data_IF_318669513128
#
_entry.id   IF_318669513128
#
_cell.length_a   1.000
_cell.length_b   1.000
_cell.length_c   1.000
_cell.angle_alpha   90.00
_cell.angle_beta   90.00
_cell.angle_gamma   90.00
#
_symmetry.space_group_name_H-M   'P 1'
#
loop_
_entity.id
_entity.type
_entity.pdbx_description
1 polymer ?
#
# COMPACT_ATOMS: atom_id res chain seq x y z
N UNK A 1 20.21 -3.19 -2.65
CA UNK A 1 21.31 -3.55 -2.85
C UNK A 1 21.53 -3.85 -4.79
N UNK A 2 20.62 -3.55 -5.96
CA UNK A 2 21.26 -3.76 -6.55
C UNK A 2 21.14 -2.47 -7.44
N UNK A 3 20.65 -1.23 -7.03
CA UNK A 3 20.28 -0.43 -7.73
C UNK A 3 21.75 0.74 -6.94
N UNK A 4 22.30 -0.08 -6.00
CA UNK A 4 23.25 0.84 -5.39
C UNK A 4 24.69 0.36 -5.77
N UNK A 5 24.72 -0.52 -6.86
CA UNK A 5 26.02 -0.76 -7.61
C UNK A 5 26.80 -0.01 -8.38
N UNK A 6 26.09 1.22 -9.47
CA UNK A 6 26.62 1.75 -10.10
C UNK A 6 27.84 2.48 -8.80
N UNK A 7 26.90 3.16 -7.66
CA UNK A 7 27.97 3.90 -6.66
C UNK A 7 28.90 3.13 -6.40
N UNK A 8 28.70 2.04 -6.03
CA UNK A 8 30.21 0.89 -5.43
C UNK A 8 30.97 0.71 -6.80
N UNK A 9 30.40 0.90 -8.12
CA UNK A 9 31.42 0.32 -8.89
C UNK A 9 32.75 1.45 -8.76
N UNK A 10 31.93 3.53 -8.28
CA UNK A 10 32.69 4.29 -8.49
C UNK A 10 33.61 4.21 -7.10
N UNK A 11 33.67 3.69 -6.17
CA UNK A 11 34.35 3.47 -5.05
C UNK A 11 35.40 2.25 -5.65
N UNK A 12 35.26 1.31 -6.36
CA UNK A 12 36.06 0.41 -6.83
C UNK A 12 37.04 1.15 -7.93
N UNK A 13 36.60 2.17 -8.76
CA UNK A 13 36.98 2.36 -9.79
C UNK A 13 37.93 3.25 -9.44
N UNK A 14 38.05 4.29 -8.43
CA UNK A 14 38.89 5.12 -7.54
C UNK A 14 40.09 4.48 -7.23
N UNK A 15 39.86 3.57 -6.30
CA UNK A 15 41.16 2.67 -5.39
C UNK A 15 41.78 1.73 -6.03
N UNK A 16 41.04 0.97 -7.13
CA UNK A 16 41.75 -0.29 -7.99
C UNK A 16 42.01 -0.19 -9.21
N UNK A 17 41.34 1.34 -9.99
CA UNK A 17 41.01 1.52 -11.25
C UNK A 17 40.72 0.55 -12.14
N UNK A 18 40.79 0.77 -13.53
CA UNK A 18 39.89 -0.06 -14.32
C UNK A 18 40.67 -1.53 -14.53
N UNK A 19 41.78 -1.53 -14.32
CA UNK A 19 42.40 -3.21 -14.14
C UNK A 19 41.78 -4.42 -13.53
N UNK A 20 41.27 -3.58 -12.11
CA UNK A 20 39.99 -3.96 -11.46
C UNK A 20 38.66 -4.62 -12.08
N UNK A 21 38.25 -4.08 -13.14
CA UNK A 21 37.02 -4.83 -14.07
C UNK A 21 37.49 -5.88 -15.10
N UNK A 22 38.64 -5.80 -15.21
CA UNK A 22 38.94 -6.94 -16.14
C UNK A 22 39.99 -8.12 -15.70
N UNK A 23 40.14 -7.91 -14.49
CA UNK A 23 41.00 -9.10 -13.54
C UNK A 23 40.18 -10.13 -12.51
N UNK A 24 40.73 -11.08 -12.21
CA UNK A 24 40.31 -12.30 -11.68
C UNK A 24 39.71 -11.71 -10.28
N UNK A 25 40.22 -10.29 -9.76
CA UNK A 25 39.29 -9.82 -8.22
C UNK A 25 38.01 -9.70 -8.54
N UNK A 26 37.79 -9.34 -9.81
CA UNK A 26 36.10 -9.07 -10.59
C UNK A 26 35.32 -10.25 -10.02
N UNK A 27 35.76 -11.60 -10.71
CA UNK A 27 34.97 -12.84 -10.53
C UNK A 27 35.00 -13.08 -9.33
N UNK A 28 36.22 -12.90 -8.04
CA UNK A 28 36.09 -13.59 -7.21
C UNK A 28 35.13 -12.88 -6.39
N UNK A 29 34.79 -11.50 -6.72
CA UNK A 29 33.77 -10.62 -6.05
C UNK A 29 32.46 -10.91 -6.35
N UNK A 30 32.28 -11.26 -7.52
CA UNK A 30 30.84 -11.91 -8.11
C UNK A 30 30.70 -13.10 -7.93
N UNK A 31 31.41 -14.06 -7.92
CA UNK A 31 31.47 -15.70 -7.06
C UNK A 31 30.85 -15.62 -5.15
N UNK A 32 31.74 -14.36 -4.63
CA UNK A 32 31.42 -14.38 -3.56
C UNK A 32 29.81 -13.33 -3.24
N UNK A 33 29.85 -12.54 -4.04
CA UNK A 33 28.35 -11.79 -3.99
C UNK A 33 27.24 -12.55 -4.29
N UNK A 34 27.43 -13.33 -5.08
CA UNK A 34 26.55 -14.27 -6.08
C UNK A 34 26.19 -15.16 -4.83
N UNK A 35 27.53 -15.93 -3.95
CA UNK A 35 27.20 -16.92 -3.26
C UNK A 35 26.47 -16.32 -1.91
N UNK A 36 26.75 -14.81 -1.36
CA UNK A 36 26.00 -14.60 -0.28
C UNK A 36 24.44 -14.49 -0.39
N UNK A 37 23.96 -13.78 -1.65
CA UNK A 37 22.73 -14.10 -2.60
C UNK A 37 21.54 -15.08 -2.45
N UNK A 38 22.72 -16.05 -3.08
CA UNK A 38 21.88 -17.51 -2.93
C UNK A 38 21.76 -17.92 -1.29
N UNK A 39 22.89 -17.82 -0.77
CA UNK A 39 22.56 -18.03 1.25
C UNK A 39 21.27 -17.24 1.23
N UNK A 40 21.35 -16.00 1.23
CA UNK A 40 20.19 -15.41 1.41
C UNK A 40 19.06 -16.21 1.29
N UNK A 41 18.98 -15.80 -0.37
CA UNK A 41 17.42 -16.67 -1.36
C UNK A 41 17.33 -17.81 -0.45
N UNK A 42 18.30 -18.76 -0.21
CA UNK A 42 17.95 -20.19 0.11
C UNK A 42 16.92 -20.49 1.12
N UNK A 43 17.16 -19.61 1.92
CA UNK A 43 16.30 -19.41 3.22
C UNK A 43 14.43 -19.39 2.81
N UNK A 44 14.31 -19.08 1.51
CA UNK A 44 12.73 -18.94 1.25
C UNK A 44 12.50 -20.50 0.41
N UNK A 45 12.98 -21.25 -0.01
CA UNK A 45 12.58 -22.48 -0.15
C UNK A 45 12.78 -23.34 0.92
N UNK A 46 13.25 -22.70 1.74
CA UNK A 46 13.59 -23.44 2.85
C UNK A 46 12.27 -23.42 3.66
N UNK A 47 12.10 -22.02 4.03
CA UNK A 47 10.64 -21.43 4.86
C UNK A 47 9.40 -21.76 3.83
N UNK A 48 9.54 -21.69 2.66
CA UNK A 48 8.61 -22.33 2.33
C UNK A 48 8.27 -24.01 2.13
N UNK A 49 8.89 -24.78 1.84
CA UNK A 49 9.17 -26.23 2.46
C UNK A 49 8.11 -26.54 3.82
N UNK A 50 8.27 -25.74 4.93
CA UNK A 50 7.56 -26.17 6.46
C UNK A 50 6.21 -25.28 6.01
N UNK A 51 5.53 -25.00 5.01
CA UNK A 51 4.46 -24.49 4.45
C UNK A 51 4.04 -23.74 5.57
N UNK A 52 4.34 -22.42 5.57
CA UNK A 52 4.05 -21.23 6.79
C UNK A 52 2.46 -20.73 6.10
N UNK A 53 1.87 -20.50 6.96
CA UNK A 53 0.93 -19.80 6.91
C UNK A 53 0.21 -19.04 5.78
N UNK A 54 1.53 -18.02 5.95
CA UNK A 54 1.12 -17.09 4.44
C UNK A 54 2.37 -17.67 3.42
N UNK A 55 2.53 -18.67 2.34
CA UNK A 55 3.30 -18.92 1.79
C UNK A 55 3.74 -17.83 0.19
N UNK A 56 3.82 -16.56 0.17
CA UNK A 56 3.60 -15.62 -0.76
C UNK A 56 4.81 -16.09 -1.97
N UNK A 57 3.78 -16.56 -3.26
CA UNK A 57 4.46 -16.59 -4.47
C UNK A 57 5.07 -18.18 -4.10
N UNK A 58 4.78 -19.04 -3.53
CA UNK A 58 4.95 -20.65 -3.27
C UNK A 58 6.30 -20.90 -3.58
N UNK A 59 7.28 -20.36 -3.18
CA UNK A 59 9.36 -20.01 -4.08
C UNK A 59 9.08 -22.06 -3.27
N UNK A 60 8.91 -23.20 -3.89
CA UNK A 60 9.27 -24.35 -3.96
C UNK A 60 9.80 -24.85 -4.65
N UNK A 61 9.88 -24.37 -5.85
CA UNK A 61 10.42 -25.06 -7.13
C UNK A 61 11.25 -23.90 -7.56
N UNK A 62 12.36 -24.51 -8.95
CA UNK A 62 13.05 -23.67 -9.24
C UNK A 62 12.36 -22.60 -10.34
N UNK A 63 11.46 -22.41 -10.58
CA UNK A 63 10.15 -21.71 -11.23
C UNK A 63 9.79 -20.33 -10.28
N UNK A 64 9.02 -21.16 -9.56
CA UNK A 64 8.59 -19.80 -8.43
C UNK A 64 9.53 -19.20 -7.89
N UNK A 65 11.16 -19.84 -7.37
CA UNK A 65 12.18 -19.03 -6.97
C UNK A 65 12.46 -18.35 -7.79
N UNK A 66 12.89 -18.86 -8.95
CA UNK A 66 13.09 -17.56 -10.23
C UNK A 66 11.92 -16.12 -10.36
N UNK A 67 10.95 -16.41 -10.36
CA UNK A 67 9.88 -15.54 -10.57
C UNK A 67 9.99 -14.57 -9.37
N UNK A 68 10.03 -15.12 -8.34
CA UNK A 68 10.70 -14.25 -7.18
C UNK A 68 11.64 -13.75 -6.92
N UNK A 69 12.86 -14.03 -7.45
CA UNK A 69 14.05 -13.25 -7.72
C UNK A 69 13.75 -12.25 -8.62
N UNK A 70 13.11 -12.14 -9.69
CA UNK A 70 12.67 -11.51 -10.52
C UNK A 70 11.97 -10.66 -10.51
N UNK A 71 10.84 -10.66 -9.18
CA UNK A 71 10.12 -10.11 -8.90
C UNK A 71 8.31 -9.87 -10.13
N UNK A 72 8.64 -11.04 -10.74
CA UNK A 72 7.54 -11.34 -12.10
C UNK A 72 6.06 -11.00 -11.52
N UNK A 73 5.89 -10.93 -10.41
CA UNK A 73 4.18 -10.55 -10.68
C UNK A 73 4.33 -9.21 -10.11
N UNK A 74 5.37 -8.71 -10.11
CA UNK A 74 5.17 -6.94 -9.90
C UNK A 74 6.02 -6.50 -11.07
N UNK A 75 6.32 -6.60 -12.19
CA UNK A 75 6.61 -6.29 -13.29
C UNK A 75 5.42 -5.31 -14.14
N UNK A 76 4.35 -5.90 -13.59
CA UNK A 76 3.05 -5.18 -14.13
C UNK A 76 3.15 -3.46 -13.87
N UNK A 77 3.72 -3.00 -12.43
CA UNK A 77 3.64 -2.01 -12.13
C UNK A 77 4.85 -1.30 -12.71
N UNK A 78 5.47 -1.59 -14.06
CA UNK A 78 6.65 -0.98 -14.37
C UNK A 78 5.89 -0.04 -15.60
N UNK A 79 6.01 1.37 -15.76
CA UNK A 79 5.12 1.93 -16.95
C UNK A 79 7.10 2.98 -17.68
N UNK A 80 7.02 3.18 -18.25
CA UNK A 80 8.63 3.64 -18.96
C UNK A 80 7.83 5.10 -19.65
N UNK A 81 6.56 5.14 -20.03
CA UNK A 81 6.55 6.33 -20.52
C UNK A 81 6.45 7.76 -19.65
N UNK A 82 6.78 8.78 -20.82
CA UNK A 82 7.23 10.06 -20.07
C UNK A 82 5.79 10.84 -19.20
N UNK A 83 4.65 10.56 -19.53
CA UNK A 83 3.41 11.22 -18.58
C UNK A 83 3.37 10.58 -17.13
N UNK A 84 3.65 9.04 -17.09
CA UNK A 84 4.14 8.61 -15.93
C UNK A 84 4.75 8.79 -15.09
N UNK A 85 6.08 8.88 -15.65
CA UNK A 85 6.97 9.02 -14.99
C UNK A 85 7.19 10.62 -14.60
N UNK A 86 6.31 11.50 -15.62
CA UNK A 86 6.67 12.96 -14.96
C UNK A 86 5.13 13.32 -13.64
N UNK A 87 4.50 12.46 -13.30
CA UNK A 87 3.86 12.41 -12.14
C UNK A 87 4.48 11.72 -11.38
N UNK A 88 5.44 10.97 -11.21
CA UNK A 88 6.19 10.32 -10.46
C UNK A 88 7.14 11.40 -10.04
N UNK A 89 7.53 11.86 -10.65
CA UNK A 89 8.42 12.84 -10.15
C UNK A 89 8.02 14.24 -9.75
N UNK A 90 6.71 14.70 -9.82
CA UNK A 90 6.31 15.52 -9.35
C UNK A 90 5.77 15.44 -7.71
N UNK A 91 5.78 13.88 -7.41
CA UNK A 91 5.09 13.59 -6.22
C UNK A 91 6.51 13.13 -5.52
N UNK A 92 7.85 12.89 -6.24
CA UNK A 92 9.11 12.83 -5.40
C UNK A 92 9.34 14.78 -5.08
N UNK A 93 9.09 15.00 -6.11
CA UNK A 93 9.66 16.79 -5.55
C UNK A 93 8.89 16.89 -4.36
N UNK A 94 7.33 17.14 -4.11
CA UNK A 94 6.90 17.43 -3.01
C UNK A 94 7.17 16.73 -2.09
N UNK A 95 7.44 15.34 -1.88
CA UNK A 95 7.77 14.41 -0.92
C UNK A 95 9.17 14.66 -0.80
N UNK A 96 10.40 15.28 -1.12
CA UNK A 96 11.34 16.03 -1.30
C UNK A 96 11.86 17.27 -0.55
N UNK A 97 10.51 18.40 -0.91
CA UNK A 97 10.52 19.38 -0.26
C UNK A 97 9.85 18.73 1.36
N UNK A 98 9.16 18.31 1.34
CA UNK A 98 8.33 17.98 2.63
C UNK A 98 9.28 17.35 3.83
N UNK A 99 10.08 16.19 3.33
CA UNK A 99 11.00 15.40 4.25
C UNK A 99 12.22 16.47 4.62
N UNK A 100 12.40 17.42 3.91
CA UNK A 100 13.67 18.41 3.97
C UNK A 100 13.25 19.64 4.78
N UNK A 101 12.04 20.11 5.66
CA UNK A 101 11.80 20.91 6.56
C UNK A 101 10.55 21.72 6.19
N UNK A 102 10.46 23.09 5.76
CA UNK A 102 9.47 23.63 5.65
C UNK A 102 9.70 24.31 4.07
N UNK A 103 9.02 24.30 3.15
CA UNK A 103 9.06 25.01 2.03
C UNK A 103 9.38 26.42 1.26
N UNK A 104 9.35 27.17 2.86
CA UNK A 104 9.81 27.98 3.08
C UNK A 104 11.20 28.81 3.52
N UNK A 105 11.49 27.34 4.21
CA UNK A 105 12.94 27.47 4.83
C UNK A 105 13.70 26.19 4.61
N UNK A 106 14.17 25.35 3.56
CA UNK A 106 14.49 24.53 2.32
C UNK A 106 16.22 24.76 2.97
N UNK A 107 16.67 24.66 4.20
CA UNK A 107 17.57 24.53 4.26
C UNK A 107 18.97 23.28 4.31
N UNK A 108 18.31 22.16 5.00
CA UNK A 108 18.73 20.90 4.56
C UNK A 108 19.36 20.57 2.79
N UNK A 109 17.98 20.78 2.34
CA UNK A 109 18.25 21.26 1.06
C UNK A 109 19.26 22.13 0.10
N UNK A 110 19.44 23.13 0.71
CA UNK A 110 20.40 24.34 0.25
C UNK A 110 21.64 23.78 0.72
N UNK A 111 22.28 23.17 2.00
CA UNK A 111 23.19 22.46 2.46
C UNK A 111 23.37 21.27 1.66
N UNK A 112 22.34 20.88 1.13
CA UNK A 112 22.72 19.48 0.40
C UNK A 112 23.56 19.64 -0.64
N UNK A 113 22.92 20.78 -1.83
CA UNK A 113 23.40 21.35 -2.93
C UNK A 113 24.85 21.83 -2.70
N UNK A 114 24.92 22.97 -1.61
CA UNK A 114 26.53 23.12 -1.23
C UNK A 114 27.43 21.56 -0.92
N UNK A 115 26.67 20.88 -0.43
CA UNK A 115 27.23 19.71 -0.38
C UNK A 115 27.68 18.68 -1.43
N UNK A 116 27.11 18.76 -2.34
CA UNK A 116 27.42 18.53 -3.85
C UNK A 116 28.29 18.95 -4.76
N UNK A 117 28.14 20.05 -4.39
CA UNK A 117 28.76 21.06 -5.18
C UNK A 117 30.11 21.16 -4.68
N UNK A 118 30.32 21.05 -3.37
CA UNK A 118 31.77 20.44 -2.65
C UNK A 118 31.91 19.85 -2.43
N UNK A 119 31.76 18.32 -2.85
CA UNK A 119 32.08 16.56 -3.16
C UNK A 119 32.49 17.07 -4.12
N UNK A 120 31.88 17.70 -5.68
CA UNK A 120 32.48 17.83 -6.94
C UNK A 120 33.66 18.03 -7.08
N UNK A 121 34.12 19.20 -6.08
CA UNK A 121 35.49 20.30 -6.23
C UNK A 121 36.79 19.42 -5.32
N UNK A 122 36.14 18.76 -4.37
CA UNK A 122 37.12 18.66 -3.59
C UNK A 122 37.52 16.69 -3.03
N UNK A 123 36.36 16.18 -3.52
CA UNK A 123 36.50 14.60 -3.55
C UNK A 123 35.31 14.34 -4.65
N UNK A 124 35.46 14.03 -5.83
CA UNK A 124 34.79 13.80 -7.12
C UNK A 124 34.18 12.35 -6.40
N UNK A 125 35.32 11.25 -5.83
CA UNK A 125 34.51 9.93 -5.57
C UNK A 125 33.46 10.08 -5.02
N UNK A 126 33.35 10.52 -3.45
CA UNK A 126 32.06 10.77 -3.01
C UNK A 126 30.91 11.63 -3.71
N UNK A 127 31.18 12.61 -4.35
CA UNK A 127 30.33 13.22 -5.26
C UNK A 127 29.22 11.99 -6.48
N UNK A 128 30.26 11.14 -7.20
CA UNK A 128 30.11 10.19 -7.84
C UNK A 128 29.29 9.51 -7.19
N UNK A 129 29.77 8.78 -5.66
CA UNK A 129 28.99 7.86 -5.34
C UNK A 129 27.38 8.61 -5.01
N UNK A 130 27.16 9.71 -4.34
CA UNK A 130 25.90 9.58 -3.85
C UNK A 130 24.90 10.29 -4.89
N UNK A 131 25.90 10.82 -6.25
CA UNK A 131 25.13 11.46 -7.02
C UNK A 131 24.44 9.64 -8.03
N UNK A 132 25.52 8.42 -8.17
CA UNK A 132 24.60 7.63 -8.17
C UNK A 132 23.93 6.37 -7.95
N UNK A 133 23.53 7.05 -6.59
CA UNK A 133 22.65 6.56 -5.36
C UNK A 133 21.45 7.18 -5.32
N UNK A 134 21.64 8.29 -6.24
CA UNK A 134 20.32 9.05 -6.77
C UNK A 134 20.02 8.65 -8.10
N UNK A 135 20.81 8.96 -9.13
CA UNK A 135 20.43 8.39 -10.58
C UNK A 135 19.25 7.31 -10.41
N UNK A 136 20.25 6.14 -9.85
CA UNK A 136 19.94 4.71 -10.25
C UNK A 136 18.39 4.58 -9.68
N UNK A 137 18.54 4.85 -8.37
CA UNK A 137 17.00 4.61 -7.34
C UNK A 137 16.36 5.31 -8.39
N UNK A 138 16.07 6.72 -8.22
CA UNK A 138 15.45 7.43 -9.14
C UNK A 138 14.50 7.08 -10.73
N UNK A 139 15.93 6.42 -11.20
CA UNK A 139 15.41 5.67 -12.70
C UNK A 139 14.64 4.63 -12.41
N UNK A 140 14.81 3.99 -11.55
CA UNK A 140 13.59 2.79 -11.01
C UNK A 140 12.35 3.68 -10.53
N UNK A 141 12.39 3.95 -9.20
CA UNK A 141 11.67 4.31 -8.62
C UNK A 141 10.19 5.72 -9.63
N UNK A 142 10.44 6.08 -10.18
CA UNK A 142 10.29 7.01 -11.67
C UNK A 142 9.57 6.13 -12.55
N UNK A 143 9.75 5.07 -12.97
CA UNK A 143 9.32 3.81 -13.64
C UNK A 143 8.50 3.20 -13.11
N UNK A 144 8.40 2.77 -11.78
CA UNK A 144 7.45 2.30 -10.91
C UNK A 144 6.44 2.88 -10.38
N UNK A 145 4.90 2.35 -10.62
CA UNK A 145 4.03 2.52 -10.91
C UNK A 145 2.93 2.19 -9.18
N UNK A 146 3.65 2.35 -8.11
CA UNK A 146 2.65 2.14 -6.75
C UNK A 146 2.18 3.42 -6.63
N UNK A 147 0.88 3.17 -6.45
CA UNK A 147 -0.11 4.32 -5.77
C UNK A 147 0.36 4.51 -4.45
N UNK A 148 0.69 3.06 -3.44
CA UNK A 148 0.88 3.24 -2.00
C UNK A 148 2.64 2.88 -1.27
N UNK A 149 2.95 4.05 0.04
CA UNK A 149 3.98 3.13 0.13
C UNK A 149 5.19 3.50 -0.75
N UNK A 150 5.51 4.85 -1.58
CA UNK A 150 6.15 4.80 -2.53
C UNK A 150 7.70 5.98 -1.41
N UNK A 151 7.14 6.64 -0.38
CA UNK A 151 8.23 7.33 0.67
C UNK A 151 9.65 5.96 1.22
N UNK A 152 9.05 4.76 1.13
CA UNK A 152 9.58 3.47 1.26
C UNK A 152 11.10 3.57 0.16
N UNK A 153 10.43 3.55 -1.16
CA UNK A 153 11.27 3.62 -2.61
C UNK A 153 12.41 4.56 -2.64
N UNK A 154 11.94 5.97 -1.80
CA UNK A 154 12.88 6.97 -1.89
C UNK A 154 13.73 7.00 -0.84
N UNK A 155 13.66 6.33 0.50
CA UNK A 155 14.57 6.31 1.28
C UNK A 155 16.27 6.36 0.82
N UNK A 156 16.66 5.78 0.06
CA UNK A 156 18.48 5.59 -0.30
C UNK A 156 18.86 7.12 -1.13
N UNK A 157 17.91 7.48 -1.94
CA UNK A 157 17.64 8.94 -1.87
C UNK A 157 17.69 10.15 -1.61
N UNK A 158 17.01 10.27 -0.13
CA UNK A 158 16.93 10.95 0.86
C UNK A 158 18.09 10.74 1.79
N UNK A 159 18.38 9.51 1.74
CA UNK A 159 19.85 9.51 2.57
C UNK A 159 20.91 9.74 2.27
N UNK A 160 21.17 9.95 0.77
CA UNK A 160 22.30 10.53 -0.01
C UNK A 160 22.05 11.61 0.21
N UNK A 161 20.56 12.81 0.11
CA UNK A 161 20.67 13.81 0.17
C UNK A 161 21.49 14.35 1.17
N UNK A 162 20.49 13.54 2.68
CA UNK A 162 20.87 13.85 3.95
C UNK A 162 23.02 14.08 4.40
N UNK A 163 23.19 13.03 3.74
CA UNK A 163 24.63 12.85 3.20
C UNK A 163 25.36 14.35 2.75
N UNK A 164 24.69 14.40 1.88
CA UNK A 164 24.93 15.78 1.03
C UNK A 164 25.27 17.16 2.13
N UNK A 165 23.61 17.17 2.97
CA UNK A 165 23.79 18.35 3.23
C UNK A 165 24.83 18.22 4.65
N UNK A 166 25.17 17.25 5.01
CA UNK A 166 26.38 17.01 6.10
C UNK A 166 27.70 17.25 5.64
N UNK A 167 28.07 17.27 4.51
CA UNK A 167 29.10 17.92 3.27
C UNK A 167 28.88 19.54 3.53
N UNK A 168 27.74 19.58 3.17
CA UNK A 168 27.20 21.31 2.85
C UNK A 168 27.79 21.97 4.28
N UNK A 169 27.38 21.38 5.36
CA UNK A 169 27.44 22.32 6.72
C UNK A 169 28.96 22.10 6.81
N UNK A 170 30.21 20.51 6.41
CA UNK A 170 31.26 21.15 6.71
C UNK A 170 31.93 22.09 5.56
N UNK A 171 31.17 22.25 4.34
CA UNK A 171 31.85 23.19 3.97
C UNK A 171 31.90 24.80 4.44
N UNK A 172 30.54 25.28 4.83
CA UNK A 172 30.12 25.90 5.74
C UNK A 172 31.23 26.32 7.08
N UNK A 173 31.45 25.36 7.91
CA UNK A 173 32.93 25.11 8.55
C UNK A 173 34.08 26.05 7.96
N UNK A 174 34.49 24.99 6.71
CA UNK A 174 36.16 25.38 6.17
C UNK A 174 35.67 27.01 5.78
N UNK A 175 34.57 27.46 5.04
CA UNK A 175 34.24 28.79 4.81
C UNK A 175 34.66 30.03 5.94
N UNK A 176 34.24 29.20 7.30
CA UNK A 176 34.31 30.42 8.04
C UNK A 176 35.91 30.34 8.83
N UNK A 177 36.17 28.88 8.77
CA UNK A 177 37.50 29.20 9.65
C UNK A 177 38.78 29.63 7.97
N UNK A 178 38.36 29.73 6.84
CA UNK A 178 39.11 30.14 5.91
C UNK A 178 38.98 32.03 6.07
N UNK A 179 38.09 32.58 6.59
CA UNK A 179 38.09 34.39 6.92
C UNK A 179 38.82 34.52 8.33
N UNK A 180 39.32 33.79 8.75
CA UNK A 180 40.19 34.20 10.18
C UNK A 180 39.41 34.27 10.86
N UNK A 181 38.28 33.85 11.11
CA UNK A 181 36.90 33.53 12.09
C UNK A 181 37.80 32.78 13.04
N UNK A 182 37.37 32.81 14.89
CA UNK A 182 38.13 31.97 15.71
C UNK A 182 37.71 30.05 15.47
N UNK A 183 38.47 29.66 15.92
CA UNK A 183 37.93 28.39 15.77
C UNK A 183 36.82 27.90 16.37
N UNK A 184 36.65 28.34 17.73
CA UNK A 184 35.59 28.66 18.78
C UNK A 184 34.62 28.88 17.86
N UNK A 185 34.22 30.33 17.08
CA UNK A 185 32.95 30.75 16.27
C UNK A 185 32.57 29.96 15.40
N UNK A 186 33.93 29.55 14.38
CA UNK A 186 33.20 28.51 13.19
C UNK A 186 32.57 27.46 13.62
N UNK A 187 32.64 26.57 14.87
CA UNK A 187 32.55 25.56 15.27
C UNK A 187 30.86 25.90 16.15
N UNK A 188 31.11 27.20 16.39
CA UNK A 188 29.77 27.81 17.21
C UNK A 188 28.42 27.98 15.58
N UNK A 189 29.30 28.67 14.79
CA UNK A 189 28.24 28.65 13.09
C UNK A 189 27.70 27.41 12.62
N UNK A 190 28.89 26.12 12.66
CA UNK A 190 28.15 24.94 12.45
C UNK A 190 27.54 24.58 13.33
N UNK A 191 27.24 24.30 14.67
CA UNK A 191 26.94 23.86 15.94
C UNK A 191 25.37 24.78 15.67
N UNK A 192 24.80 26.07 15.09
CA UNK A 192 23.65 26.45 14.63
C UNK A 192 22.99 26.18 13.27
N UNK A 193 24.03 25.05 12.51
CA UNK A 193 23.63 25.30 11.17
C UNK A 193 23.14 23.85 11.67
N UNK A 194 23.51 22.62 11.71
CA UNK A 194 23.71 21.61 12.25
C UNK A 194 22.20 21.31 12.99
N UNK A 195 22.05 22.43 14.34
CA UNK A 195 20.79 22.55 14.86
C UNK A 195 19.21 23.09 14.16
N UNK A 196 20.08 24.24 13.33
CA UNK A 196 18.53 24.24 12.60
C UNK A 196 18.50 23.66 11.35
N UNK A 197 19.38 23.05 11.24
CA UNK A 197 18.44 21.83 9.79
C UNK A 197 17.72 20.94 10.35
N UNK A 198 18.50 20.28 11.56
CA UNK A 198 17.98 19.22 12.00
C UNK A 198 16.54 19.60 13.15
N UNK A 199 16.52 20.60 13.73
CA UNK A 199 15.51 21.48 14.23
C UNK A 199 14.11 21.54 13.11
N UNK A 200 14.22 22.04 11.83
CA UNK A 200 13.38 22.48 10.72
C UNK A 200 13.15 21.27 10.59
N UNK A 201 13.58 20.26 10.21
CA UNK A 201 13.19 19.03 9.54
C UNK A 201 12.68 17.68 10.45
N UNK A 202 12.48 18.19 11.77
CA UNK A 202 12.03 17.36 12.81
C UNK A 202 11.13 18.05 13.12
N UNK A 203 10.48 19.43 13.33
CA UNK A 203 9.39 19.72 13.28
C UNK A 203 8.56 19.88 12.57
N UNK A 204 9.02 19.97 11.25
CA UNK A 204 8.20 19.93 9.74
C UNK A 204 6.99 18.31 10.15
N UNK A 205 8.21 17.10 9.63
CA UNK A 205 8.08 16.15 10.29
C UNK A 205 7.43 15.58 10.91
N UNK A 206 7.26 16.24 12.49
CA UNK A 206 7.09 15.17 13.73
C UNK A 206 5.22 15.26 13.82
N UNK A 207 4.67 15.95 13.54
CA UNK A 207 3.54 15.98 13.73
C UNK A 207 2.43 14.49 12.46
N UNK A 208 2.98 14.43 11.61
CA UNK A 208 2.74 13.62 10.23
C UNK A 208 3.70 11.90 11.44
N UNK A 209 4.82 11.93 11.44
CA UNK A 209 5.75 10.83 12.00
C UNK A 209 5.53 10.25 13.49
N UNK A 210 4.93 11.19 13.96
CA UNK A 210 4.42 10.82 15.47
C UNK A 210 3.58 9.78 15.89
N UNK A 211 3.84 8.30 15.49
CA UNK A 211 2.73 7.73 15.55
C UNK A 211 1.66 6.71 17.24
N UNK A 212 2.53 7.59 18.28
CA UNK A 212 1.75 7.23 19.50
C UNK A 212 0.43 7.08 19.60
N UNK A 213 -0.12 7.68 18.79
CA UNK A 213 -1.92 6.92 18.85
C UNK A 213 -2.70 6.55 17.30
N UNK A 214 -1.61 6.07 16.89
CA UNK A 214 -2.11 5.36 15.72
C UNK A 214 -2.89 3.85 15.77
N UNK A 215 -4.17 4.09 15.80
CA UNK A 215 -5.04 2.61 16.18
C UNK A 215 -5.41 2.80 14.88
N UNK A 216 -5.76 3.36 13.71
CA UNK A 216 -6.43 3.01 13.01
C UNK A 216 -6.58 1.85 11.92
N UNK A 217 -5.56 0.90 11.87
CA UNK A 217 -5.74 -0.28 11.25
C UNK A 217 -6.97 -1.32 11.96
N UNK A 218 -6.30 -1.33 13.57
CA UNK A 218 -6.70 -2.13 13.67
C UNK A 218 -7.87 -1.83 14.59
N UNK A 219 -8.80 -0.53 14.49
CA UNK A 219 -10.21 0.14 15.01
C UNK A 219 -10.71 -0.53 13.32
N UNK A 220 -9.81 -0.17 12.20
CA UNK A 220 -10.54 -0.79 11.00
C UNK A 220 -11.39 -2.26 11.11
N UNK A 221 -10.13 -2.81 11.46
CA UNK A 221 -10.59 -4.11 11.43
C UNK A 221 -11.62 -4.88 12.03
N UNK A 222 -11.86 -4.18 13.79
CA UNK A 222 -12.59 -4.41 14.84
C UNK A 222 -14.05 -3.89 14.07
N UNK A 223 -14.35 -2.84 13.71
CA UNK A 223 -14.92 -2.19 13.24
C UNK A 223 -16.06 -3.04 11.75
N UNK A 224 -15.16 -3.61 10.75
CA UNK A 224 -15.25 -4.50 9.64
C UNK A 224 -16.05 -5.80 10.78
N UNK A 225 -14.80 -6.01 11.26
CA UNK A 225 -15.27 -7.47 12.04
C UNK A 225 -16.70 -7.70 12.74
N UNK A 226 -17.29 -6.72 13.56
CA UNK A 226 -18.28 -6.31 14.95
C UNK A 226 -19.59 -6.28 13.66
N UNK A 227 -19.57 -6.06 12.35
CA UNK A 227 -20.73 -5.58 11.32
C UNK A 227 -20.88 -7.13 10.69
N UNK A 228 -19.95 -8.32 10.99
CA UNK A 228 -19.76 -9.84 9.93
C UNK A 228 -20.23 -10.86 11.19
N UNK A 229 -21.86 -10.90 10.89
CA UNK A 229 -22.43 -12.17 11.62
C UNK A 229 -21.73 -13.94 11.59
N UNK A 230 -22.02 -14.23 12.99
CA UNK A 230 -21.16 -15.68 12.61
C UNK A 230 -21.00 -16.25 11.48
N UNK A 231 -19.80 -17.37 10.85
CA UNK A 231 -19.60 -18.08 10.12
C UNK A 231 -19.63 -16.98 8.44
N UNK A 232 -19.77 -15.45 8.59
CA UNK A 232 -19.97 -15.03 7.39
C UNK A 232 -18.82 -14.94 6.32
N UNK A 233 -18.73 -14.71 5.09
CA UNK A 233 -18.04 -14.34 4.20
C UNK A 233 -17.85 -12.92 3.98
N UNK A 234 -16.66 -12.05 3.72
CA UNK A 234 -16.34 -11.32 3.89
C UNK A 234 -15.13 -11.04 2.20
N UNK A 235 -15.74 -10.48 1.09
CA UNK A 235 -15.12 -10.62 0.07
C UNK A 235 -14.76 -8.83 -0.16
N UNK A 236 -13.57 -9.00 -0.72
CA UNK A 236 -12.65 -7.51 -0.34
C UNK A 236 -11.64 -7.82 -1.60
N UNK A 237 -11.55 -6.10 -2.15
CA UNK A 237 -10.15 -5.80 -2.60
C UNK A 237 -9.31 -4.65 -2.20
N UNK A 238 -9.56 -4.37 -0.96
CA UNK A 238 -9.16 -3.50 -0.17
C UNK A 238 -7.97 -4.43 0.61
N UNK A 239 -6.83 -4.18 0.00
CA UNK A 239 -5.47 -3.98 0.94
C UNK A 239 -5.63 -3.88 2.33
N UNK A 240 -6.14 -2.45 2.29
CA UNK A 240 -6.19 -1.87 3.69
C UNK A 240 -7.03 -3.03 4.84
N UNK A 241 -7.99 -3.75 4.18
CA UNK A 241 -8.25 -4.58 5.00
C UNK A 241 -7.97 -6.14 4.60
N UNK A 242 -7.31 -6.31 3.26
CA UNK A 242 -7.02 -8.09 3.67
C UNK A 242 -5.76 -8.12 4.43
N UNK A 243 -4.92 -7.10 4.52
CA UNK A 243 -3.49 -7.23 5.33
C UNK A 243 -3.71 -7.01 6.83
N UNK A 244 -4.21 -5.96 7.31
CA UNK A 244 -4.48 -6.40 9.20
C UNK A 244 -5.27 -7.51 9.23
N UNK A 245 -6.52 -8.07 8.45
CA UNK A 245 -7.02 -8.85 8.83
C UNK A 245 -6.50 -10.49 8.91
N UNK A 246 -5.17 -10.23 7.89
CA UNK A 246 -4.42 -11.65 8.05
C UNK A 246 -3.48 -11.67 9.68
N UNK A 247 -3.09 -10.17 9.84
CA UNK A 247 -2.76 -10.25 11.38
C UNK A 247 -3.72 -10.61 12.84
N UNK A 248 -4.96 -9.83 12.29
CA UNK A 248 -5.92 -10.02 13.40
C UNK A 248 -6.46 -11.23 13.77
N UNK A 249 -6.66 -11.76 12.81
CA UNK A 249 -7.36 -13.38 12.71
C UNK A 249 -6.23 -14.31 13.10
N UNK A 250 -4.86 -14.35 12.64
CA UNK A 250 -3.89 -15.50 12.56
C UNK A 250 -3.10 -15.18 13.54
N UNK A 251 -3.07 -14.17 14.37
CA UNK A 251 -2.20 -13.30 15.57
C UNK A 251 -3.04 -13.27 16.30
N UNK A 252 -3.79 -12.80 16.48
CA UNK A 252 -4.74 -12.30 17.46
C UNK A 252 -6.21 -12.96 18.02
N UNK A 253 -6.14 -13.98 16.86
CA UNK A 253 -7.20 -15.08 17.10
C UNK A 253 -8.74 -14.30 16.93
N UNK A 254 -8.67 -13.04 16.54
CA UNK A 254 -9.94 -12.41 16.49
C UNK A 254 -10.77 -13.07 15.15
N UNK A 255 -12.44 -13.31 15.87
CA UNK A 255 -13.43 -13.32 14.83
C UNK A 255 -12.77 -14.60 13.53
N UNK A 256 -11.91 -16.28 14.46
CA UNK A 256 -11.75 -16.88 13.02
C UNK A 256 -13.13 -17.43 12.50
N UNK A 257 -13.95 -17.27 12.89
CA UNK A 257 -15.40 -18.23 12.28
C UNK A 257 -16.00 -17.10 10.55
N UNK A 258 -15.14 -16.01 11.21
CA UNK A 258 -15.31 -15.13 9.77
C UNK A 258 -14.53 -15.37 9.19
N UNK A 259 -14.82 -16.00 7.18
CA UNK A 259 -13.84 -16.14 6.17
C UNK A 259 -13.31 -15.10 5.51
N UNK A 260 -12.50 -14.60 5.59
CA UNK A 260 -11.59 -13.00 4.76
C UNK A 260 -11.46 -13.84 3.15
N UNK A 261 -11.92 -13.22 2.26
CA UNK A 261 -11.53 -13.61 1.18
C UNK A 261 -11.18 -12.20 0.47
N UNK A 262 -9.80 -12.36 -0.05
CA UNK A 262 -8.96 -10.77 -1.21
C UNK A 262 -9.76 -11.52 -2.09
N UNK A 263 -10.53 -10.79 -3.17
CA UNK A 263 -10.35 -11.24 -4.56
C UNK A 263 -9.24 -10.54 -5.95
N UNK A 264 -8.15 -9.76 -5.10
CA UNK A 264 -7.05 -9.81 -5.84
C UNK A 264 -5.90 -10.99 -5.87
N UNK A 265 -6.02 -11.12 -4.63
CA UNK A 265 -5.33 -12.52 -4.01
C UNK A 265 -5.77 -13.95 -4.84
N UNK A 266 -7.08 -14.07 -5.14
CA UNK A 266 -7.92 -14.65 -5.88
C UNK A 266 -6.96 -14.90 -7.59
N UNK A 267 -6.41 -13.96 -8.22
CA UNK A 267 -5.77 -13.82 -8.84
C UNK A 267 -4.36 -14.39 -8.83
N UNK A 268 -3.95 -15.15 -7.92
CA UNK A 268 -2.68 -16.24 -7.72
C UNK A 268 -2.98 -16.81 -7.13
N UNK A 269 -1.84 -18.38 -7.98
CA UNK A 269 -2.30 -19.64 -7.50
C UNK A 269 -2.01 -20.11 -6.09
N UNK A 270 -1.16 -19.27 -5.64
CA UNK A 270 -0.78 -19.72 -4.22
C UNK A 270 -1.66 -19.72 -3.02
N UNK A 271 -2.22 -18.14 -3.53
CA UNK A 271 -3.41 -18.02 -2.33
C UNK A 271 -4.67 -19.45 -2.41
N UNK A 272 -4.27 -20.07 -3.39
CA UNK A 272 -5.92 -20.88 -3.03
C UNK A 272 -5.10 -22.25 -1.93
N UNK A 273 -4.11 -22.35 -2.02
CA UNK A 273 -2.92 -23.23 -1.06
C UNK A 273 -3.40 -22.64 0.01
N UNK A 274 -3.05 -21.43 0.40
CA UNK A 274 -3.80 -20.86 2.16
C UNK A 274 -5.27 -21.02 2.08
N UNK A 275 -6.12 -20.46 0.98
CA UNK A 275 -7.41 -21.07 1.57
C UNK A 275 -7.77 -22.47 1.94
N UNK A 276 -7.66 -22.98 1.47
CA UNK A 276 -7.66 -24.54 1.32
C UNK A 276 -7.18 -25.29 2.99
N UNK A 277 -5.68 -24.27 3.72
CA UNK A 277 -5.40 -24.78 4.67
C UNK A 277 -6.41 -24.24 5.91
N UNK A 278 -6.77 -22.66 5.69
CA UNK A 278 -7.30 -22.00 6.21
C UNK A 278 -9.15 -21.86 6.32
N UNK A 279 -9.47 -22.49 5.22
CA UNK A 279 -10.76 -22.61 4.94
C UNK A 279 -11.33 -23.39 3.75
N UNK A 280 -10.84 -24.69 4.19
CA UNK A 280 -11.56 -26.04 3.76
C UNK A 280 -13.02 -26.21 3.29
N UNK A 281 -13.58 -26.01 4.30
CA UNK A 281 -15.02 -26.15 3.83
C UNK A 281 -15.56 -24.72 2.68
N UNK A 282 -15.01 -24.01 2.70
CA UNK A 282 -15.10 -23.12 1.53
C UNK A 282 -14.71 -23.44 0.12
N UNK A 283 -13.59 -24.13 0.22
CA UNK A 283 -13.02 -24.81 -0.69
C UNK A 283 -13.66 -26.03 -1.29
N UNK A 284 -14.06 -26.68 -0.19
CA UNK A 284 -15.23 -28.07 -0.62
C UNK A 284 -16.17 -27.34 -1.44
N UNK A 285 -17.19 -26.60 -1.10
CA UNK A 285 -18.08 -26.19 -1.46
C UNK A 285 -18.16 -25.43 -2.67
N UNK A 286 -17.31 -25.11 -3.21
CA UNK A 286 -16.75 -24.58 -5.01
C UNK A 286 -15.69 -24.85 -5.16
N UNK A 287 -15.04 -26.17 -5.01
CA UNK A 287 -14.46 -27.22 -5.05
C UNK A 287 -14.31 -27.03 -6.87
N UNK A 288 -15.18 -27.76 -7.65
CA UNK A 288 -15.03 -27.83 -9.04
C UNK A 288 -14.48 -26.63 -10.01
N UNK A 289 -15.48 -25.10 -9.72
CA UNK A 289 -15.48 -24.08 -10.39
C UNK A 289 -13.96 -22.99 -10.08
N UNK A 290 -13.73 -23.39 -8.43
CA UNK A 290 -12.34 -23.44 -7.96
C UNK A 290 -11.21 -23.78 -8.82
N UNK A 291 -11.23 -25.32 -8.94
CA UNK A 291 -9.92 -25.98 -9.48
C UNK A 291 -9.98 -25.87 -11.14
N UNK A 292 -11.42 -25.70 -11.85
CA UNK A 292 -11.22 -25.32 -13.23
C UNK A 292 -10.57 -23.88 -13.56
N UNK A 293 -10.95 -22.69 -12.38
CA UNK A 293 -9.83 -21.22 -12.44
C UNK A 293 -8.49 -21.24 -12.34
N UNK A 294 -8.44 -22.56 -10.85
CA UNK A 294 -6.72 -22.89 -10.71
C UNK A 294 -6.56 -23.16 -11.53
N UNK A 295 -6.67 -24.28 -12.56
CA UNK A 295 -5.87 -24.67 -13.79
C UNK A 295 -5.82 -23.44 -14.95
N UNK A 296 -6.40 -22.60 -15.47
CA UNK A 296 -6.20 -21.88 -16.17
C UNK A 296 -5.82 -20.92 -15.98
N UNK A 297 -5.67 -20.22 -14.25
CA UNK A 297 -4.80 -19.62 -13.92
C UNK A 297 -3.39 -19.67 -13.79
N UNK A 298 -2.91 -21.19 -13.23
CA UNK A 298 -1.57 -21.53 -13.27
C UNK A 298 -1.17 -21.98 -14.89
N UNK A 299 -2.20 -21.79 -15.93
CA UNK A 299 -1.39 -21.52 -17.24
C UNK A 299 -1.22 -20.17 -17.62
N UNK A 300 -1.48 -19.47 -17.01
CA UNK A 300 -1.72 -18.44 -17.62
C UNK A 300 -0.66 -17.57 -16.72
N UNK A 301 -0.25 -17.87 -15.25
CA UNK A 301 0.97 -17.65 -14.50
C UNK A 301 2.65 -17.92 -15.53
N UNK A 302 2.11 -19.61 -16.28
CA UNK A 302 3.18 -19.68 -16.69
C UNK A 302 3.56 -18.82 -17.83
N UNK A 303 2.56 -18.59 -19.19
CA UNK A 303 3.27 -17.69 -19.98
C UNK A 303 1.60 -16.98 -20.21
N UNK A 304 1.58 -15.78 -19.60
CA UNK A 304 1.28 -15.01 -19.67
C UNK A 304 0.72 -14.00 -21.27
N UNK A 305 1.72 -14.37 -22.37
CA UNK A 305 1.77 -14.06 -23.75
C UNK A 305 0.30 -14.80 -24.40
N UNK A 306 0.59 -15.59 -24.13
CA UNK A 306 -0.29 -16.50 -24.61
C UNK A 306 -1.76 -16.16 -24.81
N UNK A 307 -1.94 -15.84 -23.12
CA UNK A 307 -3.51 -15.34 -23.46
C UNK A 307 -3.72 -14.21 -23.90
N UNK A 308 -2.46 -13.58 -23.64
CA UNK A 308 -2.58 -11.57 -24.23
C UNK A 308 -2.65 -11.76 -25.50
N UNK A 309 -2.11 -12.59 -26.78
CA UNK A 309 -2.65 -12.69 -28.26
C UNK A 309 -3.71 -13.54 -28.52
N UNK A 310 -4.65 -14.18 -27.15
CA UNK A 310 -5.76 -15.42 -27.80
C UNK A 310 -6.86 -14.83 -27.12
N UNK A 311 -7.85 -13.98 -27.51
CA UNK A 311 -9.14 -13.79 -27.14
C UNK A 311 -10.10 -14.99 -26.43
N UNK A 312 -10.14 -15.74 -26.93
CA UNK A 312 -10.86 -16.92 -26.34
C UNK A 312 -9.93 -17.17 -25.16
N UNK A 313 -8.49 -17.81 -24.45
CA UNK A 313 -8.10 -18.14 -23.60
C UNK A 313 -7.92 -17.08 -22.65
N UNK A 314 -8.27 -15.67 -23.08
CA UNK A 314 -8.36 -14.73 -22.37
C UNK A 314 -9.89 -14.49 -21.64
N UNK A 315 -11.21 -14.55 -22.67
CA UNK A 315 -12.54 -14.89 -22.45
C UNK A 315 -12.53 -16.33 -21.09
N UNK A 316 -11.81 -17.78 -21.93
CA UNK A 316 -12.14 -18.45 -20.93
C UNK A 316 -11.91 -18.52 -19.52
N UNK A 317 -10.23 -18.07 -19.20
CA UNK A 317 -9.94 -17.42 -17.73
C UNK A 317 -10.66 -16.56 -17.11
N UNK A 318 -11.76 -15.54 -17.74
CA UNK A 318 -12.15 -14.49 -17.03
C UNK A 318 -13.28 -14.81 -16.92
N UNK A 319 -13.96 -15.69 -17.65
CA UNK A 319 -15.41 -16.56 -17.26
C UNK A 319 -15.33 -17.56 -16.26
N UNK A 320 -14.11 -18.51 -16.00
CA UNK A 320 -13.96 -18.96 -14.60
C UNK A 320 -13.92 -18.56 -13.76
N UNK A 321 -13.17 -17.48 -13.61
CA UNK A 321 -12.96 -16.22 -12.79
C UNK A 321 -14.34 -15.73 -12.42
N UNK A 322 -15.25 -15.35 -13.32
CA UNK A 322 -16.58 -15.42 -12.36
C UNK A 322 -17.19 -16.38 -12.27
N UNK A 323 -17.47 -17.84 -12.33
CA UNK A 323 -17.86 -18.68 -12.36
C UNK A 323 -17.65 -19.35 -10.75
N UNK A 324 -16.51 -18.85 -10.54
CA UNK A 324 -15.48 -19.61 -9.62
C UNK A 324 -16.15 -18.43 -7.91
N UNK A 325 -16.41 -16.96 -8.36
CA UNK A 325 -16.52 -16.36 -7.47
C UNK A 325 -17.93 -16.44 -7.25
N UNK A 326 -19.18 -16.66 -8.57
CA UNK A 326 -20.83 -17.03 -8.37
C UNK A 326 -20.79 -18.19 -7.16
N UNK A 327 -20.04 -19.25 -7.74
CA UNK A 327 -20.54 -20.11 -6.80
C UNK A 327 -19.98 -20.12 -5.51
N UNK A 328 -18.32 -19.62 -4.84
CA UNK A 328 -18.20 -19.69 -4.06
C UNK A 328 -19.44 -18.39 -2.81
N UNK A 329 -20.05 -17.41 -3.78
CA UNK A 329 -20.93 -16.11 -2.91
C UNK A 329 -22.14 -17.31 -2.86
N UNK A 330 -22.61 -17.89 -3.64
CA UNK A 330 -23.73 -18.98 -4.05
C UNK A 330 -23.71 -19.76 -2.66
N UNK A 331 -22.67 -20.48 -2.85
CA UNK A 331 -22.82 -21.64 -1.59
C UNK A 331 -22.40 -21.17 -0.29
N UNK A 332 -21.69 -20.17 0.08
CA UNK A 332 -21.41 -19.68 0.86
C UNK A 332 -22.60 -18.91 2.18
N UNK A 333 -24.03 -18.07 0.68
CA UNK A 333 -24.54 -17.55 1.47
C UNK A 333 -25.47 -18.80 1.51
N UNK A 334 -25.59 -20.18 2.17
CA UNK A 334 -26.41 -21.13 2.49
C UNK A 334 -25.48 -21.36 3.64
N UNK A 335 -24.29 -20.95 4.41
CA UNK A 335 -23.75 -21.33 5.15
C UNK A 335 -23.79 -19.89 6.15
N UNK A 336 -23.73 -18.81 5.76
CA UNK A 336 -23.82 -17.46 6.64
C UNK A 336 -23.96 -16.31 5.76
N UNK A 337 -24.06 -15.19 6.38
CA UNK A 337 -24.54 -13.98 5.28
C UNK A 337 -23.11 -14.07 4.71
N UNK A 338 -23.03 -12.99 3.49
CA UNK A 338 -21.82 -12.34 2.41
C UNK A 338 -21.86 -11.05 2.43
N UNK A 339 -20.69 -10.58 2.92
CA UNK A 339 -20.36 -9.18 2.55
C UNK A 339 -19.47 -8.77 1.95
N UNK A 340 -19.48 -7.69 1.37
CA UNK A 340 -18.25 -6.95 0.49
C UNK A 340 -18.42 -5.41 1.10
N UNK A 341 -16.77 -5.25 0.65
CA UNK A 341 -16.66 -3.90 1.13
C UNK A 341 -16.85 -3.51 -0.34
N UNK A 342 -17.54 -1.56 0.04
CA UNK A 342 -17.44 -0.96 -1.03
C UNK A 342 -16.78 -0.78 -2.31
N UNK A 343 -15.40 -0.98 -2.57
CA UNK A 343 -13.79 -1.19 -3.65
C UNK A 343 -14.11 -2.23 -3.95
N UNK A 344 -15.37 -3.28 -3.89
CA UNK A 344 -15.44 -3.68 -5.40
C UNK A 344 -16.53 -3.30 -5.78
N UNK A 345 -17.15 -2.43 -5.60
CA UNK A 345 -18.41 -2.00 -6.24
C UNK A 345 -17.37 -0.79 -7.44
N UNK A 346 -16.57 0.22 -7.02
CA UNK A 346 -16.41 0.75 -7.59
C UNK A 346 -16.07 0.31 -9.14
N UNK A 347 -16.21 1.15 -9.98
CA UNK A 347 -15.53 0.86 -11.80
C UNK A 347 -14.35 0.28 -11.81
N UNK A 348 -14.08 -0.36 -11.29
CA UNK A 348 -12.68 -1.03 -11.86
C UNK A 348 -13.19 -1.77 -13.51
N UNK A 349 -12.05 -2.08 -14.43
CA UNK A 349 -12.15 -2.48 -15.67
C UNK A 349 -12.03 -4.37 -15.66
N UNK A 350 -11.28 -5.03 -14.12
CA UNK A 350 -10.91 -5.96 -14.02
C UNK A 350 -12.24 -6.22 -13.38
N UNK A 351 -12.80 -6.18 -12.78
CA UNK A 351 -14.25 -6.72 -11.98
C UNK A 351 -15.67 -6.62 -12.28
N UNK A 352 -15.53 -5.89 -13.70
CA UNK A 352 -17.09 -5.00 -13.71
C UNK A 352 -18.01 -6.17 -14.17
N UNK A 353 -17.58 -7.50 -14.35
CA UNK A 353 -18.48 -8.17 -14.03
C UNK A 353 -19.03 -8.76 -13.07
N UNK A 354 -18.11 -9.10 -12.11
CA UNK A 354 -18.28 -9.56 -11.02
C UNK A 354 -19.49 -7.91 -10.15
N UNK A 355 -18.87 -7.26 -10.04
CA UNK A 355 -19.86 -6.25 -9.60
C UNK A 355 -21.56 -6.17 -10.17
N UNK A 356 -21.18 -6.14 -11.51
CA UNK A 356 -22.67 -6.27 -12.74
C UNK A 356 -23.11 -7.16 -11.76
N UNK A 357 -22.73 -8.58 -11.70
CA UNK A 357 -23.81 -9.77 -11.30
C UNK A 357 -24.09 -9.52 -9.95
N UNK A 358 -23.16 -9.29 -8.76
CA UNK A 358 -23.65 -8.53 -7.54
C UNK A 358 -24.86 -7.84 -7.34
N UNK A 359 -24.76 -6.81 -8.37
CA UNK A 359 -25.89 -5.39 -8.12
C UNK A 359 -26.95 -5.94 -8.63
N UNK A 360 -27.09 -7.15 -9.35
CA UNK A 360 -28.25 -7.12 -10.39
C UNK A 360 -29.07 -8.64 -9.51
N UNK A 361 -27.85 -9.34 -8.72
CA UNK A 361 -28.68 -10.35 -7.92
C UNK A 361 -28.96 -10.28 -6.66
N UNK A 362 -28.79 -9.38 -6.13
CA UNK A 362 -28.30 -8.69 -4.44
C UNK A 362 -28.81 -7.50 -4.39
N UNK A 363 -29.59 -7.15 -3.26
CA UNK A 363 -29.99 -5.83 -2.63
C UNK A 363 -28.34 -5.59 -1.74
N UNK A 364 -27.87 -4.81 -2.20
CA UNK A 364 -26.38 -4.14 -1.02
C UNK A 364 -27.18 -3.37 0.47
N UNK A 365 -27.17 -4.23 1.43
CA UNK A 365 -27.88 -3.56 2.67
C UNK A 365 -26.56 -3.08 3.58
N UNK A 366 -26.31 -1.25 3.61
CA UNK A 366 -25.18 -1.28 4.55
C UNK A 366 -25.07 -1.83 5.87
N UNK A 367 -24.22 -2.32 6.44
CA UNK A 367 -24.21 -2.51 7.63
C UNK A 367 -22.73 -2.17 8.51
N UNK A 368 -22.21 -1.64 8.95
CA UNK A 368 -21.14 -0.75 9.49
C UNK A 368 -20.42 -0.21 8.08
N UNK A 369 -19.39 -0.71 8.23
CA UNK A 369 -18.30 -0.53 6.99
C UNK A 369 -18.72 -1.18 5.98
N UNK A 370 -19.62 -2.20 6.01
CA UNK A 370 -19.62 -3.40 4.91
C UNK A 370 -21.26 -3.32 3.87
N UNK A 371 -21.30 -3.65 3.00
CA UNK A 371 -22.53 -4.15 2.37
C UNK A 371 -22.90 -5.77 2.68
N UNK A 372 -24.01 -6.24 3.45
CA UNK A 372 -24.35 -7.01 3.00
C UNK A 372 -25.74 -7.67 1.58
N UNK A 373 -25.27 -8.75 1.57
CA UNK A 373 -25.89 -9.39 0.19
C UNK A 373 -26.98 -9.84 0.37
N UNK A 374 -28.34 -9.19 0.56
CA UNK A 374 -29.57 -9.78 0.57
C UNK A 374 -30.12 -10.41 -0.73
N UNK A 375 -30.85 -11.24 -0.49
CA UNK A 375 -31.26 -12.07 -1.70
C UNK A 375 -32.59 -11.26 -2.03
N UNK A 376 -33.43 -10.92 -1.18
CA UNK A 376 -34.64 -9.78 -1.75
C UNK A 376 -34.21 -8.62 -1.65
N UNK A 377 -35.64 -7.40 -2.09
CA UNK A 377 -35.37 -6.52 -1.94
C UNK A 377 -36.03 -5.69 -0.66
N UNK A 378 -36.58 -6.10 0.41
CA UNK A 378 -37.23 -5.74 1.60
C UNK A 378 -36.47 -4.81 2.25
N UNK A 379 -36.86 -4.49 3.43
CA UNK A 379 -36.04 -3.51 4.44
C UNK A 379 -35.82 -4.55 5.54
N UNK A 380 -34.33 -4.55 5.48
CA UNK A 380 -33.11 -5.41 6.13
C UNK A 380 -33.43 -5.00 7.92
N UNK A 381 -33.65 -5.00 8.64
CA UNK A 381 -32.95 -3.71 9.85
C UNK A 381 -31.89 -4.28 10.69
N UNK A 382 -30.59 -4.36 9.92
CA UNK A 382 -29.46 -4.28 10.19
C UNK A 382 -28.94 -3.74 11.38
N UNK A 383 -28.25 -4.57 12.40
CA UNK A 383 -27.76 -3.75 13.29
C UNK A 383 -26.88 -2.34 13.76
N UNK A 384 -27.03 -1.46 14.79
CA UNK A 384 -26.48 -0.43 14.61
C UNK A 384 -24.90 -0.28 15.08
N UNK A 385 -24.04 -0.52 14.48
CA UNK A 385 -23.05 -0.44 14.90
C UNK A 385 -21.94 0.45 15.14
N UNK A 386 -21.76 0.55 16.87
CA UNK A 386 -20.60 1.92 17.35
C UNK A 386 -19.05 1.35 16.25
N UNK A 387 -19.08 2.64 15.87
CA UNK A 387 -17.61 2.40 14.75
C UNK A 387 -16.39 3.22 15.94
N UNK A 388 -15.48 2.77 16.02
CA UNK A 388 -14.46 3.19 16.77
C UNK A 388 -13.67 4.03 15.71
N UNK A 389 -12.62 5.33 16.15
CA UNK A 389 -12.41 6.27 15.54
C UNK A 389 -11.25 6.92 15.77
N UNK A 390 -10.41 6.72 16.51
CA UNK A 390 -9.44 6.59 17.59
C UNK A 390 -8.37 7.37 16.17
N UNK A 391 -7.78 9.21 16.43
CA UNK A 391 -6.97 9.00 15.59
C UNK A 391 -7.54 9.30 14.48
N UNK A 392 -8.64 9.12 13.41
CA UNK A 392 -9.19 9.49 12.04
C UNK A 392 -9.55 10.55 12.10
N UNK A 393 -10.55 11.31 12.94
CA UNK A 393 -11.09 13.10 12.49
C UNK A 393 -10.80 13.45 14.03
N UNK A 394 -10.18 13.05 14.82
CA UNK A 394 -10.25 13.67 16.56
C UNK A 394 -8.88 14.90 16.33
N UNK A 395 -8.31 14.75 15.39
CA UNK A 395 -6.57 15.18 15.13
C UNK A 395 -5.63 14.92 16.41
N UNK A 396 -5.81 13.70 16.85
CA UNK A 396 -4.96 13.18 17.78
C UNK A 396 -3.64 12.37 16.86
N UNK A 397 -4.17 12.11 15.70
CA UNK A 397 -3.31 11.72 14.70
C UNK A 397 -3.33 12.81 13.21
N UNK A 398 -2.36 12.91 12.61
CA UNK A 398 -2.18 14.16 11.47
C UNK A 398 -1.73 13.12 10.25
N UNK A 399 -2.06 13.51 9.10
CA UNK A 399 -2.70 12.61 7.95
C UNK A 399 -1.63 13.36 6.94
N UNK A 400 -1.21 13.54 6.11
CA UNK A 400 -0.98 14.43 4.99
C UNK A 400 -2.20 14.16 4.08
N UNK A 401 -2.65 15.11 3.16
CA UNK A 401 -3.93 15.15 2.50
C UNK A 401 -3.48 13.67 1.66
N UNK A 402 -2.41 13.51 1.14
CA UNK A 402 -2.30 12.09 0.00
C UNK A 402 -2.47 10.94 0.66
N UNK A 403 -2.28 10.58 2.21
CA UNK A 403 -2.19 10.04 2.95
C UNK A 403 -3.18 8.79 2.32
N UNK A 404 -3.21 8.06 2.64
CA UNK A 404 -3.91 6.55 2.52
C UNK A 404 -5.26 6.21 3.73
N UNK A 405 -4.90 6.75 4.89
CA UNK A 405 -5.91 7.07 5.51
C UNK A 405 -6.86 8.01 5.18
N UNK A 406 -6.73 9.20 4.70
CA UNK A 406 -7.63 10.39 4.22
C UNK A 406 -7.95 9.78 2.88
N UNK A 407 -7.57 9.40 1.72
CA UNK A 407 -7.62 8.95 0.78
C UNK A 407 -8.64 7.72 0.28
N UNK A 408 -8.52 6.36 1.06
CA UNK A 408 -8.92 5.57 1.51
C UNK A 408 -10.30 5.36 2.48
N UNK A 409 -9.17 5.00 3.57
CA UNK A 409 -10.23 4.96 5.20
C UNK A 409 -11.11 5.88 5.56
N UNK A 410 -11.02 7.27 5.59
CA UNK A 410 -11.58 8.00 6.18
C UNK A 410 -13.00 7.90 4.89
N UNK A 411 -12.22 7.78 3.48
CA UNK A 411 -13.34 7.70 2.45
C UNK A 411 -14.54 6.42 2.39
N UNK A 412 -13.94 5.41 3.30
CA UNK A 412 -14.60 4.48 3.36
C UNK A 412 -15.93 4.42 4.57
N UNK A 413 -15.17 5.22 5.73
CA UNK A 413 -16.34 4.88 6.38
C UNK A 413 -17.35 6.61 6.18
N UNK A 414 -16.92 7.42 5.80
CA UNK A 414 -17.79 8.39 5.37
C UNK A 414 -18.88 8.02 4.11
N UNK A 415 -18.37 7.29 3.33
CA UNK A 415 -19.40 6.94 2.28
C UNK A 415 -20.08 5.83 2.52
N UNK A 416 -19.96 4.80 3.48
CA UNK A 416 -20.50 3.55 4.02
C UNK A 416 -21.44 4.30 5.33
N UNK A 417 -21.80 4.97 5.83
CA UNK A 417 -22.14 6.33 6.93
C UNK A 417 -23.56 6.99 6.08
N UNK A 418 -22.75 7.50 4.79
CA UNK A 418 -24.16 8.00 3.92
C UNK A 418 -25.07 7.06 3.31
N UNK A 419 -24.09 5.71 2.87
CA UNK A 419 -25.09 4.48 2.35
C UNK A 419 -26.17 4.13 3.59
N UNK A 420 -25.71 4.29 4.71
CA UNK A 420 -26.29 3.80 5.47
C UNK A 420 -27.80 4.97 5.77
N UNK A 421 -27.06 5.81 5.67
CA UNK A 421 -28.58 6.78 6.56
C UNK A 421 -29.06 6.98 5.09
N UNK A 422 -29.22 6.65 3.81
CA UNK A 422 -29.62 6.70 2.21
C UNK A 422 -30.75 5.47 2.40
N UNK A 423 -30.43 4.17 2.69
CA UNK A 423 -30.61 3.28 3.01
C UNK A 423 -31.94 3.10 4.03
N UNK A 424 -31.65 4.02 4.97
CA UNK A 424 -32.67 3.42 6.18
C UNK A 424 -34.09 5.06 5.53
N UNK A 425 -33.64 5.93 5.12
CA UNK A 425 -34.26 7.31 5.07
C UNK A 425 -34.88 6.56 3.78
N UNK A 426 -34.37 5.46 2.71
CA UNK A 426 -35.56 5.23 1.42
C UNK A 426 -36.55 3.69 2.25
N UNK A 427 -36.46 3.35 3.64
CA UNK A 427 -37.29 2.48 4.14
C UNK A 427 -37.97 3.51 5.37
N UNK A 428 -38.26 4.80 4.94
CA UNK A 428 -38.66 5.55 6.18
C UNK A 428 -38.42 5.76 7.57
N UNK A 429 -37.13 4.69 7.32
CA UNK A 429 -36.06 5.28 8.97
C UNK A 429 -35.65 6.21 9.14
N UNK A 430 -36.25 7.23 8.84
CA UNK A 430 -35.81 8.75 8.90
C UNK A 430 -34.70 9.36 10.50
N UNK A 431 -35.33 9.21 12.23
CA UNK A 431 -34.54 8.93 12.83
C UNK A 431 -33.06 8.74 12.71
N UNK A 432 -33.35 7.31 12.43
CA UNK A 432 -32.09 6.13 12.34
C UNK A 432 -31.22 7.03 11.07
N UNK A 433 -31.89 7.60 10.28
CA UNK A 433 -30.86 8.27 8.83
C UNK A 433 -29.98 9.01 9.38
N UNK A 434 -30.67 10.19 10.40
CA UNK A 434 -30.48 11.50 10.81
C UNK A 434 -28.85 10.91 11.63
N UNK A 435 -28.99 10.45 12.17
CA UNK A 435 -28.22 9.60 13.20
C UNK A 435 -26.80 9.27 12.12
N UNK A 436 -27.17 8.81 11.21
CA UNK A 436 -26.00 8.24 10.33
C UNK A 436 -25.21 8.95 9.55
N UNK A 437 -26.46 9.99 8.95
CA UNK A 437 -25.22 11.33 8.21
C UNK A 437 -24.58 12.18 9.59
N UNK A 438 -25.57 12.45 10.48
CA UNK A 438 -24.75 13.16 11.37
C UNK A 438 -23.01 12.15 12.08
N UNK A 439 -22.73 11.57 12.07
CA UNK A 439 -21.47 10.84 12.42
C UNK A 439 -21.13 10.92 11.07
N UNK A 440 -21.44 10.74 9.94
CA UNK A 440 -20.48 11.15 8.65
C UNK A 440 -20.23 12.23 8.64
N UNK A 441 -21.15 13.31 9.08
CA UNK A 441 -20.55 15.04 9.10
C UNK A 441 -19.56 15.18 10.35
N UNK A 442 -19.59 14.24 11.02
CA UNK A 442 -18.95 14.41 12.41
C UNK A 442 -17.07 13.97 11.86
N UNK A 443 -16.92 13.02 10.81
CA UNK A 443 -15.81 12.90 10.65
C UNK A 443 -15.40 13.78 9.32
N UNK A 444 -16.52 13.83 8.49
CA UNK A 444 -15.84 14.84 7.53
C UNK A 444 -17.28 15.96 7.57
N UNK A 445 -17.16 17.24 8.05
CA UNK A 445 -18.22 18.57 7.75
C UNK A 445 -19.21 18.87 6.55
N UNK A 446 -17.95 18.63 5.52
CA UNK A 446 -18.07 19.22 4.38
C UNK A 446 -18.64 18.48 3.35
N UNK A 447 -19.20 16.86 3.84
CA UNK A 447 -19.86 16.36 2.82
C UNK A 447 -21.60 16.62 2.33
N UNK A 448 -21.24 17.48 1.29
CA UNK A 448 -22.82 17.56 0.55
C UNK A 448 -23.74 16.71 0.85
N UNK A 449 -23.26 15.48 0.64
CA UNK A 449 -24.31 13.82 0.40
C UNK A 449 -25.43 13.62 2.02
N UNK A 450 -24.11 13.72 2.49
CA UNK A 450 -24.91 13.79 4.37
C UNK A 450 -25.37 15.29 4.20
N UNK A 451 -25.09 16.42 4.33
CA UNK A 451 -26.05 17.34 4.50
C UNK A 451 -27.91 17.60 4.23
N UNK A 452 -27.38 17.20 2.77
CA UNK A 452 -28.64 17.18 2.07
C UNK A 452 -29.66 15.84 2.64
N UNK A 453 -29.08 14.27 2.93
CA UNK A 453 -29.78 13.73 3.27
C UNK A 453 -30.16 13.90 4.86
N UNK A 454 -29.28 14.69 5.36
CA UNK A 454 -29.79 14.89 7.09
C UNK A 454 -30.92 16.08 6.84
N UNK A 455 -30.91 17.11 5.98
CA UNK A 455 -31.94 18.01 5.56
C UNK A 455 -33.49 17.29 5.13
N UNK A 456 -33.28 16.55 4.20
CA UNK A 456 -34.09 15.60 3.69
C UNK A 456 -35.13 14.95 5.07
N UNK A 457 -34.39 14.06 5.50
CA UNK A 457 -34.51 13.05 6.96
C UNK A 457 -35.56 13.88 7.89
N UNK A 458 -35.04 15.02 8.40
CA UNK A 458 -35.43 15.90 9.36
C UNK A 458 -36.83 17.08 8.71
N UNK A 459 -36.66 17.22 7.75
CA UNK A 459 -37.81 17.69 6.85
C UNK A 459 -39.06 16.64 6.90
N UNK A 460 -38.91 15.43 6.86
CA UNK A 460 -39.61 14.25 7.01
C UNK A 460 -40.46 14.11 8.43
N UNK A 461 -39.56 13.83 9.37
CA UNK A 461 -40.30 14.19 10.75
C UNK A 461 -41.01 14.68 11.12
N UNK A 462 -40.40 16.39 10.55
CA UNK A 462 -41.36 17.81 10.77
C UNK A 462 -43.05 17.80 10.22
N UNK A 463 -43.06 17.19 9.33
CA UNK A 463 -44.04 17.08 8.73
C UNK A 463 -44.42 15.32 8.43
N UNK A 464 -45.07 14.35 9.33
CA UNK A 464 -45.55 13.07 9.56
C UNK A 464 -46.33 12.61 8.53
#
# INVERSE_FOLDING_TARGET
MGLTLPALAVIVYRTQGLKFFTSRRLLYAALISIGALIAVYAYLPFAASRSPLINWGNPRSLQEIWWHITGRQYRVFLSFTPAMMGVQFVEFSRMLLREFGPQWLPLPLAFAFAGFATAYRQDRTTFWFLLFIVIANLAYDLSYEIAEDKDAYYLPVFISIALAAGFGIRWLIQLTTAKSISLGKSYGVAAIAVLLTSATAFTANWPFNNRRHYFIAHDYVENLLSAIESNGLLLTQDWQVASPMFYAQQIEQLRRDVKVVDANLLRRSWYFDYLRRTYPDLIERSREKIEMFVEDLKAWERDPAAFKSNALLTQKISTAFLEMIQSIVTNESGVGPVYITRDLLLPDTTNGEVTRWLSQNYQLVPQGLLFNLAKDSGFHDSPDVRLETRGLADGTVRFEQDDVVNLKILSAYTSMLINRGRYLAAFNQHERAIIAFQEALALDPNLAAAREGLAQSTAKLSNP
#
